data_IF_990506701684
#
_entry.id   IF_990506701684
#
_cell.length_a   1.000
_cell.length_b   1.000
_cell.length_c   1.000
_cell.angle_alpha   90.00
_cell.angle_beta   90.00
_cell.angle_gamma   90.00
#
_symmetry.space_group_name_H-M   'P 1'
#
loop_
_entity.id
_entity.type
_entity.pdbx_description
1 polymer ?
#
# COMPACT_ATOMS: atom_id res chain seq x y z
N UNK A 1 -14.24 -10.65 -7.15
CA UNK A 1 -14.91 -10.16 -5.85
C UNK A 1 -15.40 -8.82 -6.70
N UNK A 2 -16.92 -8.07 -5.90
CA UNK A 2 -17.17 -7.06 -6.11
C UNK A 2 -16.60 -6.14 -5.15
N UNK A 3 -16.79 -4.83 -5.23
CA UNK A 3 -15.96 -4.44 -4.10
C UNK A 3 -17.24 -3.63 -2.99
N UNK A 4 -17.01 -4.12 -1.66
CA UNK A 4 -17.99 -3.64 -0.41
C UNK A 4 -18.75 -2.32 -0.65
N UNK A 5 -18.14 -1.33 -1.62
CA UNK A 5 -18.83 -0.28 -1.54
C UNK A 5 -19.06 -0.15 -2.95
N UNK A 6 -19.56 -0.85 -3.55
CA UNK A 6 -20.26 -1.26 -4.95
C UNK A 6 -19.09 -0.20 -6.53
N UNK A 7 -17.89 0.58 -5.72
CA UNK A 7 -17.23 1.19 -6.91
C UNK A 7 -15.50 1.19 -6.50
N UNK A 8 -14.71 1.24 -7.64
CA UNK A 8 -13.46 1.50 -7.62
C UNK A 8 -13.25 2.77 -7.32
N UNK A 9 -11.69 3.44 -6.43
CA UNK A 9 -11.44 4.74 -6.69
C UNK A 9 -11.10 5.14 -8.01
N UNK A 10 -10.87 6.00 -8.10
CA UNK A 10 -10.72 7.00 -9.30
C UNK A 10 -9.54 6.37 -9.86
N UNK A 11 -8.31 6.38 -8.57
CA UNK A 11 -6.80 5.91 -8.72
C UNK A 11 -6.64 4.84 -9.40
N UNK A 12 -7.68 3.92 -9.13
CA UNK A 12 -7.55 2.53 -9.78
C UNK A 12 -8.53 2.08 -10.95
N UNK A 13 -9.59 2.79 -11.44
CA UNK A 13 -9.99 2.41 -12.37
C UNK A 13 -9.84 1.69 -13.64
N UNK A 14 -8.18 2.58 -14.07
CA UNK A 14 -7.09 2.27 -15.31
C UNK A 14 -6.24 1.92 -14.92
N UNK A 15 -6.34 1.09 -13.92
CA UNK A 15 -4.38 0.70 -13.57
C UNK A 15 -3.41 -0.23 -14.82
N UNK A 16 -2.82 0.21 -15.48
CA UNK A 16 -1.97 -0.48 -16.55
C UNK A 16 -1.61 -2.20 -16.19
N UNK A 17 -1.23 -3.03 -16.71
CA UNK A 17 -0.81 -4.34 -16.25
C UNK A 17 0.63 -3.92 -15.98
N UNK A 18 1.24 -4.59 -15.07
CA UNK A 18 2.32 -4.08 -14.72
C UNK A 18 3.89 -4.92 -15.80
N UNK A 19 4.63 -4.47 -16.37
CA UNK A 19 5.22 -5.22 -17.51
C UNK A 19 6.70 -5.50 -17.02
N UNK A 20 6.96 -6.83 -17.19
CA UNK A 20 8.21 -7.72 -17.29
C UNK A 20 7.18 -8.76 -16.16
N UNK A 21 8.92 -9.37 -15.34
CA UNK A 21 8.98 -10.70 -14.58
C UNK A 21 8.44 -10.05 -13.26
N UNK A 22 7.63 -11.19 -12.78
CA UNK A 22 7.46 -10.29 -11.09
C UNK A 22 8.49 -11.09 -10.34
N UNK A 23 8.84 -9.86 -9.53
CA UNK A 23 9.81 -10.07 -8.58
C UNK A 23 9.69 -11.04 -7.48
N UNK A 24 10.89 -11.32 -6.70
CA UNK A 24 10.77 -12.35 -6.15
C UNK A 24 10.39 -12.00 -4.67
N UNK A 25 9.44 -12.18 -3.46
CA UNK A 25 9.16 -11.70 -2.61
C UNK A 25 9.60 -13.14 -1.59
N UNK A 26 10.71 -12.94 -0.43
CA UNK A 26 10.82 -13.39 0.41
C UNK A 26 10.07 -14.11 1.23
N UNK A 27 9.13 -15.15 1.28
CA UNK A 27 8.43 -15.66 2.42
C UNK A 27 8.75 -15.47 4.00
N UNK A 28 10.16 -15.40 4.34
CA UNK A 28 10.76 -15.70 5.69
C UNK A 28 10.42 -13.98 6.52
N UNK A 29 9.76 -13.82 7.27
CA UNK A 29 10.11 -12.43 8.00
C UNK A 29 11.48 -11.43 7.88
N UNK A 30 11.28 -10.23 7.74
CA UNK A 30 10.32 -9.71 7.76
C UNK A 30 9.15 -9.58 5.91
N UNK A 31 10.05 -10.44 5.05
CA UNK A 31 8.82 -10.87 3.77
C UNK A 31 9.62 -9.91 2.71
N UNK A 32 10.88 -9.60 2.62
CA UNK A 32 11.44 -8.72 1.81
C UNK A 32 11.08 -9.29 0.42
N UNK A 33 12.07 -8.22 -0.51
CA UNK A 33 11.67 -8.48 -2.35
C UNK A 33 13.36 -8.42 -2.42
N UNK A 34 13.63 -9.97 -3.25
CA UNK A 34 14.85 -10.37 -2.79
C UNK A 34 15.77 -9.94 -4.84
N UNK A 35 14.56 -9.54 -5.44
CA UNK A 35 15.13 -8.58 -6.53
C UNK A 35 14.64 -7.58 -6.74
N UNK A 36 14.58 -7.11 -8.42
CA UNK A 36 14.33 -5.55 -9.15
C UNK A 36 13.63 -4.65 -7.94
N UNK A 37 14.81 -4.37 -7.06
CA UNK A 37 14.86 -2.99 -6.12
C UNK A 37 14.60 -1.96 -6.76
N UNK A 38 14.02 -0.85 -5.76
CA UNK A 38 13.77 0.50 -6.48
C UNK A 38 14.99 0.60 -6.92
N UNK A 39 15.78 1.48 -7.70
CA UNK A 39 16.77 2.21 -7.71
C UNK A 39 17.08 3.54 -6.78
N UNK A 40 17.86 3.94 -5.90
CA UNK A 40 17.63 5.28 -5.20
C UNK A 40 16.70 6.29 -4.72
N UNK A 41 17.23 6.72 -6.67
CA UNK A 41 16.93 8.00 -6.49
C UNK A 41 15.46 8.03 -7.27
N UNK A 42 14.42 6.80 -7.51
CA UNK A 42 13.31 6.29 -7.75
C UNK A 42 12.42 6.49 -6.17
N UNK A 43 13.28 5.55 -5.19
CA UNK A 43 13.12 5.85 -3.73
C UNK A 43 12.93 6.85 -2.88
N UNK A 44 13.55 7.40 -2.94
CA UNK A 44 14.01 9.28 -2.73
C UNK A 44 12.75 10.12 -2.80
N UNK A 45 12.90 9.85 -4.69
CA UNK A 45 11.65 10.46 -4.99
C UNK A 45 10.13 10.12 -5.06
N UNK A 46 10.19 8.75 -3.88
CA UNK A 46 8.50 8.60 -3.75
C UNK A 46 8.79 9.07 -2.42
N UNK A 47 9.14 9.03 -1.63
CA UNK A 47 9.49 9.24 -0.27
C UNK A 47 9.39 11.11 -0.22
N UNK A 48 10.00 12.03 -0.98
CA UNK A 48 9.40 12.87 -1.32
C UNK A 48 8.37 13.49 -1.15
N UNK A 49 7.60 12.47 -2.04
CA UNK A 49 6.25 13.21 -2.56
C UNK A 49 5.28 12.02 -1.93
N UNK A 50 5.55 11.18 -0.88
CA UNK A 50 4.72 10.73 0.41
C UNK A 50 4.56 11.70 1.45
N UNK A 51 5.62 12.68 1.64
CA UNK A 51 5.73 13.49 2.84
C UNK A 51 4.97 14.85 2.31
N UNK A 52 4.31 14.85 1.11
CA UNK A 52 3.18 15.78 1.00
C UNK A 52 1.99 15.93 0.75
N UNK A 53 1.83 14.73 1.23
CA UNK A 53 -0.01 14.05 1.14
C UNK A 53 -0.02 14.69 2.57
N UNK A 54 -1.30 15.38 2.60
CA UNK A 54 -1.74 16.10 3.68
C UNK A 54 -1.75 15.24 4.65
N UNK A 55 -1.59 15.86 5.96
CA UNK A 55 -1.76 14.84 6.99
C UNK A 55 -0.94 13.29 7.00
N UNK A 56 -0.27 13.12 6.57
CA UNK A 56 1.16 12.37 6.26
C UNK A 56 2.01 12.39 6.52
N UNK A 57 2.74 11.65 8.05
CA UNK A 57 3.73 11.92 8.71
C UNK A 57 4.63 10.63 8.14
N UNK A 58 5.97 11.26 7.98
CA UNK A 58 6.90 9.73 7.63
C UNK A 58 7.93 9.62 8.65
N UNK A 59 7.45 8.18 9.26
CA UNK A 59 8.47 7.69 10.36
C UNK A 59 9.17 6.84 10.37
N UNK A 60 10.33 6.58 11.42
CA UNK A 60 10.74 4.88 11.06
C UNK A 60 10.00 4.32 11.51
N UNK A 61 9.98 2.84 10.81
CA UNK A 61 9.68 1.66 11.13
C UNK A 61 10.39 0.96 12.02
N UNK A 62 9.86 -0.26 12.82
CA UNK A 62 10.15 -1.36 13.68
C UNK A 62 11.15 -1.99 13.13
N UNK A 63 10.40 -2.56 11.87
CA UNK A 63 10.45 -3.49 10.51
C UNK A 63 12.04 -3.35 10.28
N UNK A 64 12.89 -4.48 10.51
CA UNK A 64 14.22 -4.29 9.73
C UNK A 64 13.99 -4.82 8.24
N UNK A 65 15.08 -4.64 7.50
CA UNK A 65 16.15 -3.24 7.55
C UNK A 65 15.12 -2.24 7.60
N UNK A 66 15.55 -1.28 8.04
CA UNK A 66 15.23 0.21 8.17
C UNK A 66 14.13 0.74 7.17
N UNK A 67 13.02 0.82 7.40
CA UNK A 67 11.71 1.37 6.76
C UNK A 67 10.85 2.64 7.29
N UNK A 68 10.12 2.83 6.23
CA UNK A 68 9.35 4.21 5.94
C UNK A 68 7.94 3.83 6.35
N UNK A 69 7.58 4.51 7.67
CA UNK A 69 6.00 4.03 8.28
C UNK A 69 5.28 5.29 7.89
N UNK A 70 3.89 5.69 6.84
CA UNK A 70 3.57 6.32 6.62
C UNK A 70 2.42 6.57 7.67
N UNK A 71 2.51 7.33 8.75
CA UNK A 71 1.41 7.40 9.29
C UNK A 71 0.60 8.72 9.07
N UNK A 72 -0.48 8.56 9.38
CA UNK A 72 -1.78 9.52 8.91
C UNK A 72 -2.28 10.08 10.13
N UNK A 73 -2.48 11.38 10.21
CA UNK A 73 -3.33 12.17 11.06
C UNK A 73 -4.09 11.90 12.05
N UNK A 74 -4.93 12.28 13.33
CA UNK A 74 -5.52 11.08 13.70
C UNK A 74 -6.60 11.67 13.54
N UNK A 75 -7.04 13.05 13.51
CA UNK A 75 -8.19 13.61 13.23
C UNK A 75 -8.55 13.53 11.34
N UNK A 76 -8.10 12.83 10.62
CA UNK A 76 -7.88 12.48 9.16
C UNK A 76 -7.81 10.59 9.39
N UNK A 77 -7.98 10.38 10.42
CA UNK A 77 -7.61 8.78 10.28
C UNK A 77 -8.92 7.88 10.73
N UNK A 78 -9.97 8.24 10.02
CA UNK A 78 -11.16 7.87 9.86
C UNK A 78 -11.42 6.91 8.89
N UNK A 79 -10.80 5.74 8.64
CA UNK A 79 -11.21 4.64 7.84
C UNK A 79 -11.42 3.57 9.11
N UNK A 80 -11.48 2.76 8.26
CA UNK A 80 -11.86 1.25 9.70
C UNK A 80 -10.33 0.55 9.59
N UNK A 81 -10.76 -0.02 10.82
CA UNK A 81 -9.23 -0.56 11.40
C UNK A 81 -8.58 -1.29 10.56
N UNK A 82 -9.36 -2.22 9.45
CA UNK A 82 -8.16 -2.87 8.73
C UNK A 82 -7.72 -1.84 7.13
N UNK A 83 -7.49 -0.50 7.57
CA UNK A 83 -6.79 -0.20 6.55
C UNK A 83 -5.58 0.13 7.21
N UNK A 84 -5.09 0.05 8.43
CA UNK A 84 -4.39 0.47 9.12
C UNK A 84 -3.20 -0.85 9.51
N UNK A 85 -2.01 -0.82 9.18
CA UNK A 85 -1.01 -1.92 9.62
C UNK A 85 -0.95 -2.34 11.02
N UNK A 86 -1.04 -0.68 11.93
CA UNK A 86 -0.55 -0.74 13.32
C UNK A 86 -0.76 0.59 13.52
N UNK A 87 -1.65 1.01 14.69
CA UNK A 87 -2.61 2.33 15.03
C UNK A 87 -2.69 2.97 14.00
N UNK A 88 -2.28 4.70 13.21
CA UNK A 88 -2.43 5.17 12.01
C UNK A 88 -1.48 4.76 11.12
N UNK A 89 -0.36 3.54 11.13
CA UNK A 89 0.58 3.57 9.84
C UNK A 89 -0.73 2.88 8.96
N UNK A 90 -0.77 3.30 7.92
CA UNK A 90 -1.64 2.57 6.81
C UNK A 90 -0.50 2.30 5.38
N UNK A 91 0.70 2.29 5.22
CA UNK A 91 1.48 2.23 4.36
C UNK A 91 2.86 2.04 5.20
N UNK A 92 3.64 1.16 4.29
CA UNK A 92 5.17 1.07 5.20
C UNK A 92 6.35 0.56 3.56
N UNK A 93 7.30 1.84 3.82
CA UNK A 93 8.27 1.79 2.34
C UNK A 93 9.49 1.49 3.20
N UNK A 94 9.75 0.07 1.83
CA UNK A 94 10.70 -0.84 2.58
C UNK A 94 12.30 0.07 1.62
N UNK A 95 13.12 -0.36 2.27
CA UNK A 95 14.18 -0.13 1.69
C UNK A 95 14.70 -0.79 0.38
N UNK A 96 14.33 -2.21 -0.04
CA UNK A 96 14.34 -2.22 -1.49
C UNK A 96 12.99 -1.52 -2.01
N UNK A 97 12.62 -0.72 -1.63
CA UNK A 97 11.50 0.17 -1.96
C UNK A 97 10.15 -0.64 -2.60
N UNK A 98 9.77 -1.69 -2.15
CA UNK A 98 8.54 -2.14 -1.84
C UNK A 98 7.54 -1.40 -0.79
N UNK A 99 6.65 -1.56 -1.06
CA UNK A 99 5.42 -1.24 -0.13
C UNK A 99 4.52 -2.59 0.61
N UNK A 100 4.14 -2.33 1.90
CA UNK A 100 3.33 -3.38 2.66
C UNK A 100 2.28 -2.39 2.74
N UNK A 101 0.87 -2.70 2.25
CA UNK A 101 -0.22 -1.78 2.57
C UNK A 101 -1.14 -2.34 3.16
N UNK A 102 -2.21 -1.89 3.28
CA UNK A 102 -3.56 -2.24 3.18
C UNK A 102 -4.74 -1.82 2.13
N UNK A 103 -5.52 -2.65 1.43
CA UNK A 103 -6.72 -2.02 0.58
C UNK A 103 -8.28 -3.12 0.72
N UNK A 104 -9.41 -2.32 0.71
CA UNK A 104 -10.65 -2.92 0.25
C UNK A 104 -10.19 -3.51 -0.56
N UNK A 105 -10.80 -4.75 -0.03
CA UNK A 105 -10.53 -6.29 -0.86
C UNK A 105 -10.54 -6.44 -1.89
N UNK A 106 -11.83 -5.60 -2.88
CA UNK A 106 -11.62 -5.79 -4.16
C UNK A 106 -11.07 -5.13 -4.80
N UNK A 107 -10.25 -3.62 -4.56
CA UNK A 107 -9.30 -2.48 -4.86
C UNK A 107 -7.77 -3.78 -4.83
N UNK A 108 -8.03 -4.40 -3.67
CA UNK A 108 -6.76 -5.07 -3.47
C UNK A 108 -6.45 -6.18 -4.80
N UNK A 109 -7.66 -7.00 -5.18
CA UNK A 109 -7.81 -7.82 -5.90
C UNK A 109 -7.54 -7.16 -7.11
N UNK A 110 -7.95 -6.16 -7.97
CA UNK A 110 -7.52 -5.24 -8.94
C UNK A 110 -6.45 -5.06 -9.08
N UNK A 111 -5.42 -4.49 -7.60
CA UNK A 111 -3.86 -4.84 -7.90
C UNK A 111 -3.18 -5.87 -8.07
N UNK A 112 -3.59 -6.63 -7.70
CA UNK A 112 -3.15 -8.22 -7.80
C UNK A 112 -3.51 -8.71 -9.30
N UNK A 113 -4.39 -8.55 -10.01
CA UNK A 113 -5.16 -9.21 -11.35
C UNK A 113 -3.85 -8.19 -11.95
N UNK A 114 -3.63 -6.88 -11.77
CA UNK A 114 -2.92 -6.13 -12.60
C UNK A 114 -1.40 -6.60 -12.27
N UNK A 115 -0.81 -7.16 -11.60
CA UNK A 115 0.87 -7.49 -11.58
C UNK A 115 1.35 -6.83 -10.68
N UNK A 116 0.23 -6.28 -9.76
CA UNK A 116 1.18 -4.75 -9.07
C UNK A 116 2.30 -5.11 -7.47
N UNK A 117 1.36 -6.06 -7.21
CA UNK A 117 2.38 -7.32 -5.80
C UNK A 117 1.81 -8.45 -5.40
N UNK A 118 1.82 -9.09 -4.53
CA UNK A 118 1.28 -10.07 -3.97
C UNK A 118 1.09 -9.63 -2.65
N UNK A 119 0.14 -10.82 -2.56
CA UNK A 119 -1.00 -10.68 -0.77
C UNK A 119 0.67 -11.14 -0.02
N UNK A 120 0.68 -10.32 1.30
CA UNK A 120 1.84 -10.77 2.19
C UNK A 120 2.39 -12.17 2.67
N UNK A 121 3.06 -12.52 2.43
CA UNK A 121 3.46 -13.66 2.82
C UNK A 121 2.65 -14.59 3.75
N UNK A 122 2.94 -14.16 4.85
CA UNK A 122 2.77 -14.09 6.64
C UNK A 122 1.19 -14.11 6.49
N UNK A 123 0.10 -13.64 5.31
CA UNK A 123 -1.09 -13.40 5.73
C UNK A 123 -1.78 -15.23 5.53
N UNK A 124 -1.21 -15.72 4.86
CA UNK A 124 -1.76 -17.65 4.80
C UNK A 124 -1.01 -17.80 6.12
N UNK A 125 -0.42 -17.80 7.06
CA UNK A 125 0.57 -18.45 8.27
C UNK A 125 -0.10 -18.08 9.34
N UNK A 126 -0.42 -16.69 9.40
CA UNK A 126 -0.72 -15.99 10.71
C UNK A 126 -2.37 -15.35 10.95
N UNK A 127 -2.92 -16.50 10.34
CA UNK A 127 -4.40 -16.36 10.58
C UNK A 127 -4.65 -15.55 12.00
N UNK A 128 -5.84 -14.49 11.38
CA UNK A 128 -6.26 -13.21 12.36
C UNK A 128 -5.31 -12.47 12.55
N UNK A 129 -3.94 -12.32 12.88
CA UNK A 129 -2.67 -11.55 12.87
C UNK A 129 -2.67 -10.72 11.86
N UNK A 130 -2.62 -11.00 10.54
CA UNK A 130 -2.45 -10.48 9.17
C UNK A 130 -3.34 -10.34 8.75
N UNK A 131 -4.42 -9.06 8.10
CA UNK A 131 -5.75 -9.61 7.45
C UNK A 131 -5.18 -10.09 5.64
N UNK A 132 -6.00 -10.73 5.37
CA UNK A 132 -5.93 -11.21 3.92
C UNK A 132 -5.81 -10.07 2.75
N UNK A 133 -6.37 -9.03 3.44
CA UNK A 133 -5.87 -7.98 2.34
C UNK A 133 -4.48 -6.69 2.67
N UNK A 134 -3.66 -7.33 3.51
CA UNK A 134 -2.44 -7.32 3.66
C UNK A 134 -1.24 -7.96 2.14
N UNK A 135 -1.13 -6.33 1.45
CA UNK A 135 -0.28 -6.79 0.27
C UNK A 135 1.05 -5.87 0.42
N UNK A 136 2.23 -6.50 -0.26
CA UNK A 136 3.17 -6.21 -0.74
C UNK A 136 3.42 -5.69 -2.28
N UNK A 137 3.28 -4.63 -2.31
CA UNK A 137 3.63 -3.87 -3.54
C UNK A 137 5.32 -3.92 -4.21
N UNK A 138 5.51 -4.14 -5.16
CA UNK A 138 6.69 -4.45 -5.86
C UNK A 138 7.42 -3.23 -5.99
N UNK A 139 8.69 -2.99 -5.94
CA UNK A 139 9.11 -1.83 -5.83
C UNK A 139 9.33 -1.45 -7.07
N UNK A 140 9.06 -0.06 -7.42
CA UNK A 140 9.13 0.52 -8.80
C UNK A 140 10.46 0.98 -9.49
N UNK A 141 10.98 0.30 -10.34
CA UNK A 141 12.02 0.43 -11.31
C UNK A 141 12.59 1.38 -11.64
N UNK A 142 11.37 2.29 -12.07
CA UNK A 142 11.26 3.57 -13.16
C UNK A 142 9.88 4.39 -12.88
N UNK A 143 9.96 5.72 -13.71
CA UNK A 143 8.98 6.35 -13.46
C UNK A 143 7.87 5.93 -13.82
N UNK A 144 7.53 4.88 -14.50
CA UNK A 144 7.02 4.80 -15.26
C UNK A 144 6.07 3.62 -13.90
N UNK A 145 6.66 3.05 -13.63
CA UNK A 145 6.77 2.15 -12.08
C UNK A 145 6.14 3.09 -11.21
N UNK A 146 6.82 4.18 -10.54
CA UNK A 146 6.37 5.11 -9.53
C UNK A 146 4.77 5.56 -9.63
N UNK A 147 4.64 5.84 -10.86
CA UNK A 147 3.76 6.72 -11.22
C UNK A 147 1.84 5.76 -10.93
N UNK A 148 2.62 4.65 -11.06
CA UNK A 148 1.08 3.37 -11.18
C UNK A 148 1.66 3.44 -9.70
N UNK A 149 2.47 3.36 -8.56
CA UNK A 149 2.51 2.91 -7.36
C UNK A 149 1.92 4.48 -6.56
N UNK A 150 2.07 5.68 -7.00
CA UNK A 150 1.58 6.66 -6.12
C UNK A 150 -0.15 6.19 -6.83
N UNK A 151 -0.51 6.06 -7.41
CA UNK A 151 -2.07 5.60 -7.93
C UNK A 151 -2.47 4.43 -6.90
N UNK A 152 -2.07 4.01 -6.65
CA UNK A 152 -2.56 2.83 -5.55
C UNK A 152 -2.10 3.33 -4.34
N UNK A 153 -1.22 3.64 -4.00
CA UNK A 153 -1.32 4.24 -2.19
C UNK A 153 -2.56 5.56 -2.28
N UNK A 154 -2.42 6.12 -3.20
CA UNK A 154 -3.23 7.03 -3.07
C UNK A 154 -4.92 6.17 -2.94
N UNK A 155 -5.48 5.26 -3.12
CA UNK A 155 -6.45 4.07 -3.14
C UNK A 155 -5.91 3.73 -1.43
N UNK A 156 -4.89 3.65 -1.62
CA UNK A 156 -4.75 3.25 0.23
C UNK A 156 -4.77 4.32 1.27
N UNK A 157 -4.61 5.28 1.11
CA UNK A 157 -4.74 6.49 1.95
C UNK A 157 -6.70 7.18 1.57
N UNK A 158 -7.15 6.67 0.68
CA UNK A 158 -8.73 6.89 0.67
C UNK A 158 -9.22 5.98 1.49
N UNK A 159 -8.37 4.61 1.46
CA UNK A 159 -9.46 3.79 2.37
C UNK A 159 -8.92 4.10 4.03
N UNK A 160 -7.83 4.83 4.49
CA UNK A 160 -7.18 5.07 5.85
C UNK A 160 -8.14 6.79 5.98
N UNK A 161 -8.03 7.07 5.41
CA UNK A 161 -8.73 8.35 5.81
C UNK A 161 -10.24 8.33 5.79
N UNK A 162 -10.93 6.77 5.20
CA UNK A 162 -12.42 6.55 5.12
C UNK A 162 -13.16 7.20 4.05
N UNK A 163 -13.00 8.03 3.76
CA UNK A 163 -13.22 8.88 2.03
C UNK A 163 -12.58 8.74 0.42
N UNK A 164 -13.20 8.80 -0.50
CA UNK A 164 -12.64 9.25 -1.91
C UNK A 164 -13.28 10.47 -1.97
N UNK A 165 -11.98 11.19 -1.89
CA UNK A 165 -12.46 12.86 -1.94
C UNK A 165 -14.12 13.28 -1.28
N UNK A 166 -14.84 13.48 -1.78
CA UNK A 166 -16.08 13.97 -0.56
C UNK A 166 -16.72 12.80 -0.34
N UNK A 167 -16.67 11.51 -1.49
CA UNK A 167 -17.33 10.60 -0.72
C UNK A 167 -17.03 9.79 0.35
N UNK A 168 -17.92 9.73 1.54
CA UNK A 168 -17.63 8.55 2.59
C UNK A 168 -18.09 7.36 2.07
N UNK A 169 -16.89 6.75 3.24
CA UNK A 169 -16.73 5.30 2.59
C UNK A 169 -17.78 4.47 4.03
N UNK A 170 -18.73 3.52 3.60
CA UNK A 170 -19.23 2.89 4.97
C UNK A 170 -18.78 2.61 5.55
N UNK A 171 -19.17 2.52 7.12
CA UNK A 171 -18.78 1.85 8.50
C UNK A 171 -17.34 1.99 8.81
N UNK A 172 -17.31 3.94 8.27
CA UNK A 172 -16.02 4.84 9.14
C UNK A 172 -16.24 5.55 10.16
N UNK A 173 -15.40 6.20 11.21
CA UNK A 173 -15.84 7.09 11.95
C UNK A 173 -15.81 8.33 11.41
N UNK A 174 -16.55 8.79 10.36
CA UNK A 174 -16.89 10.00 9.86
C UNK A 174 -18.44 9.95 10.00
#
# INVERSE_FOLDING_TARGET
>A
MKSSYGYLPPSLRRLPVRQGERPLINPRYPCLQDNHWAPPRIREQFLRWLAKLEGVSLESSDLPPAAQALVLAEHLAKGKPEAFIRGKTFAIVRADGSVHLLLEPAWGQKVLDKGWGSVHPLARYMAGAIPPQSLILYAPRDQRDLAVLRRIILAAYSFACGRIGTQILPDTAW
#
